data_IF_308723482012
#
_entry.id   IF_308723482012
#
_cell.length_a   1.000
_cell.length_b   1.000
_cell.length_c   1.000
_cell.angle_alpha   90.00
_cell.angle_beta   90.00
_cell.angle_gamma   90.00
#
_symmetry.space_group_name_H-M   'P 1'
#
loop_
_entity.id
_entity.type
_entity.pdbx_description
1 polymer ?
#
# COMPACT_ATOMS: atom_id res chain seq x y z
N UNK A 1 -4.45 17.10 -11.99
CA UNK A 1 -5.22 15.34 -12.39
C UNK A 1 -5.39 15.45 -13.66
N UNK A 2 -4.14 15.60 -14.15
CA UNK A 2 -3.97 14.62 -15.38
C UNK A 2 -3.98 12.99 -15.25
N UNK A 3 -4.58 12.22 -15.22
CA UNK A 3 -4.39 10.67 -15.38
C UNK A 3 -3.13 10.64 -16.67
N UNK A 4 -1.83 9.61 -16.27
CA UNK A 4 -1.19 9.08 -16.88
C UNK A 4 -1.28 7.83 -17.58
N UNK A 5 -2.18 7.93 -18.54
CA UNK A 5 -2.73 7.39 -19.70
C UNK A 5 -1.77 5.73 -19.51
N UNK A 6 -0.46 6.00 -19.62
CA UNK A 6 0.05 4.90 -19.70
C UNK A 6 0.39 4.27 -18.99
N UNK A 7 0.02 4.32 -17.64
CA UNK A 7 -0.15 3.22 -16.32
C UNK A 7 -1.57 2.28 -16.39
N UNK A 8 -2.98 3.26 -17.15
CA UNK A 8 -3.77 2.78 -17.73
C UNK A 8 -3.61 1.82 -18.35
N UNK A 9 -3.15 2.60 -19.73
CA UNK A 9 -3.03 1.81 -20.53
C UNK A 9 -2.32 0.16 -20.68
N UNK A 10 -1.20 0.37 -19.85
CA UNK A 10 0.00 -0.64 -19.13
C UNK A 10 -1.28 -1.97 -18.68
N UNK A 11 -2.14 -1.76 -17.42
CA UNK A 11 -3.03 -2.15 -17.19
C UNK A 11 -4.29 -2.95 -18.10
N UNK A 12 -4.91 -2.61 -18.92
CA UNK A 12 -5.58 -3.14 -20.08
C UNK A 12 -4.77 -3.75 -20.95
N UNK A 13 -3.70 -3.39 -21.08
CA UNK A 13 -2.48 -4.19 -21.82
C UNK A 13 -2.19 -5.63 -21.70
N UNK A 14 -2.15 -5.93 -20.40
CA UNK A 14 -0.79 -6.85 -19.44
C UNK A 14 -2.64 -7.62 -18.84
N UNK A 15 -3.72 -7.06 -18.43
CA UNK A 15 -4.11 -7.55 -17.31
C UNK A 15 -5.86 -8.00 -18.45
N UNK A 16 -5.96 -7.09 -19.30
CA UNK A 16 -7.43 -7.48 -19.91
C UNK A 16 -8.88 -6.16 -19.24
N UNK A 17 -8.02 -5.20 -17.89
CA UNK A 17 -8.29 -3.96 -17.19
C UNK A 17 -8.48 -3.22 -16.36
N UNK A 18 -8.78 -2.10 -16.21
CA UNK A 18 -7.90 -1.36 -15.47
C UNK A 18 -7.52 -0.88 -13.73
N UNK A 19 -7.89 -1.94 -13.62
CA UNK A 19 -7.57 -2.28 -12.26
C UNK A 19 -7.82 -3.49 -11.89
N UNK A 20 -7.44 -4.03 -11.04
CA UNK A 20 -7.03 -5.65 -10.38
C UNK A 20 -8.58 -6.07 -9.55
N UNK A 21 -9.20 -5.21 -9.07
CA UNK A 21 -10.60 -5.33 -8.33
C UNK A 21 -11.31 -4.48 -9.07
N UNK A 22 -12.49 -4.95 -9.54
CA UNK A 22 -13.77 -4.16 -10.16
C UNK A 22 -14.16 -3.31 -9.53
N UNK A 23 -14.97 -3.59 -8.39
CA UNK A 23 -15.48 -2.86 -6.85
C UNK A 23 -14.77 -1.91 -6.12
N UNK A 24 -13.43 -1.80 -7.04
CA UNK A 24 -12.36 -0.97 -5.68
C UNK A 24 -12.15 0.19 -7.18
N UNK A 25 -13.13 1.34 -7.36
CA UNK A 25 -12.97 2.49 -8.25
C UNK A 25 -12.14 3.54 -7.95
N UNK A 26 -11.12 3.61 -8.37
CA UNK A 26 -10.12 4.86 -8.12
C UNK A 26 -10.67 5.94 -7.81
N UNK A 27 -11.51 6.64 -8.37
CA UNK A 27 -12.14 7.99 -8.76
C UNK A 27 -12.85 8.05 -7.18
N UNK A 28 -13.41 6.98 -6.68
CA UNK A 28 -14.15 7.05 -5.27
C UNK A 28 -13.57 6.64 -3.68
N UNK A 29 -12.20 6.10 -4.20
CA UNK A 29 -11.39 5.37 -2.80
C UNK A 29 -9.99 6.63 -2.91
N UNK A 30 -9.54 6.96 -3.81
CA UNK A 30 -8.07 7.98 -3.85
C UNK A 30 -8.11 8.34 -2.69
N UNK A 31 -7.09 8.82 -2.32
CA UNK A 31 -6.69 9.90 -1.38
C UNK A 31 -7.84 9.98 -0.04
N UNK A 32 -7.80 8.33 0.70
CA UNK A 32 -8.70 8.30 1.47
C UNK A 32 -8.06 6.89 2.19
N UNK A 33 -8.25 6.58 3.50
CA UNK A 33 -7.80 5.98 4.05
C UNK A 33 -8.87 4.68 4.95
N UNK A 34 -8.13 3.40 4.20
CA UNK A 34 -9.52 1.98 4.95
C UNK A 34 -8.60 0.79 5.25
N UNK A 35 -9.59 0.19 6.26
CA UNK A 35 -8.92 -0.79 6.37
C UNK A 35 -8.89 -1.66 5.17
N UNK A 36 -7.66 -2.23 4.87
CA UNK A 36 -7.63 -3.26 4.42
C UNK A 36 -7.55 -4.78 4.56
N UNK A 37 -7.64 -5.84 3.75
CA UNK A 37 -6.91 -6.91 4.54
C UNK A 37 -5.08 -7.19 4.15
N UNK A 38 -4.47 -7.60 4.45
CA UNK A 38 -2.74 -7.61 4.44
C UNK A 38 -2.48 -8.81 3.34
N UNK A 39 -3.40 -9.53 3.23
CA UNK A 39 -2.92 -10.71 1.91
C UNK A 39 -3.40 -10.27 0.77
N UNK A 40 -3.88 -9.09 0.19
CA UNK A 40 -4.49 -8.55 -1.16
C UNK A 40 -2.90 -7.60 -1.22
N UNK A 41 -2.61 -7.11 0.00
CA UNK A 41 -1.64 -6.03 -0.58
C UNK A 41 -0.30 -6.53 -1.39
N UNK A 42 0.67 -6.17 -2.66
CA UNK A 42 1.70 -6.56 -3.38
C UNK A 42 2.70 -5.17 -3.15
N UNK A 43 4.00 -5.86 -2.37
CA UNK A 43 5.61 -5.48 -1.97
C UNK A 43 5.72 -4.91 -3.46
N UNK A 44 6.93 -4.31 -4.12
CA UNK A 44 7.49 -4.23 -5.27
C UNK A 44 8.66 -4.00 -4.17
N UNK A 45 8.94 -3.95 -2.71
CA UNK A 45 10.33 -3.74 -2.15
C UNK A 45 10.74 -4.72 -1.09
N UNK A 46 12.17 -5.20 -1.22
CA UNK A 46 12.29 -5.88 0.17
C UNK A 46 12.53 -4.86 0.88
N UNK A 47 13.09 -5.14 2.22
CA UNK A 47 12.78 -4.75 3.79
C UNK A 47 14.40 -4.60 4.36
N UNK A 48 14.90 -3.67 5.11
CA UNK A 48 16.03 -3.85 5.87
C UNK A 48 15.41 -4.21 7.10
N UNK A 49 16.29 -5.58 7.42
CA UNK A 49 15.59 -6.05 8.94
C UNK A 49 15.80 -5.40 10.44
N UNK A 50 16.85 -4.30 10.42
CA UNK A 50 17.73 -3.38 11.32
C UNK A 50 16.75 -2.15 11.08
N UNK A 51 15.62 -1.98 9.93
CA UNK A 51 14.79 -1.09 10.06
C UNK A 51 13.14 -1.48 10.75
N UNK A 52 13.49 -2.96 10.36
CA UNK A 52 11.92 -3.80 10.60
C UNK A 52 11.84 -3.98 12.35
N UNK A 53 12.96 -4.14 12.68
CA UNK A 53 13.19 -4.32 14.36
C UNK A 53 13.26 -2.77 14.91
N UNK A 54 13.73 -2.36 14.23
CA UNK A 54 13.11 -0.58 14.81
C UNK A 54 11.74 -0.01 14.70
N UNK A 55 11.08 -0.16 13.67
CA UNK A 55 9.76 0.17 13.61
C UNK A 55 9.03 -1.04 14.48
N UNK A 56 9.62 -1.89 14.54
CA UNK A 56 8.40 -3.44 15.72
C UNK A 56 8.92 -2.48 17.32
N UNK A 57 9.95 -2.42 17.77
CA UNK A 57 10.43 -1.92 19.17
C UNK A 57 9.06 -0.33 19.59
N UNK A 58 9.28 0.55 18.25
CA UNK A 58 8.72 1.50 18.20
C UNK A 58 7.06 1.39 18.22
N UNK A 59 6.49 0.51 17.26
CA UNK A 59 5.01 0.11 17.45
C UNK A 59 4.79 -0.60 18.80
N UNK A 60 5.71 -1.27 19.87
CA UNK A 60 5.17 -2.20 21.04
C UNK A 60 5.47 -1.38 21.80
N UNK A 61 6.29 -0.27 21.70
CA UNK A 61 6.60 0.52 22.73
C UNK A 61 5.45 1.81 22.95
N UNK A 62 5.39 2.26 21.86
CA UNK A 62 3.92 3.28 21.62
C UNK A 62 2.57 3.02 22.13
N UNK A 63 2.60 1.30 21.41
CA UNK A 63 1.40 0.74 21.11
C UNK A 63 0.50 1.24 19.91
N UNK A 64 0.73 2.13 19.19
CA UNK A 64 0.22 3.15 17.78
C UNK A 64 0.99 2.52 16.57
N UNK A 65 0.26 2.19 15.28
CA UNK A 65 0.93 2.38 14.30
C UNK A 65 0.16 3.87 13.39
N UNK A 66 1.53 4.37 13.92
CA UNK A 66 1.30 6.11 13.49
C UNK A 66 1.14 6.46 12.35
N UNK A 67 1.19 5.82 10.89
CA UNK A 67 1.03 6.36 9.47
C UNK A 67 0.59 5.15 8.71
N UNK A 68 -0.91 5.25 8.03
CA UNK A 68 -0.82 3.94 7.24
C UNK A 68 -0.29 3.74 6.07
N UNK A 69 -0.34 2.15 5.61
CA UNK A 69 0.49 1.58 4.80
C UNK A 69 -0.14 2.38 3.25
N UNK A 70 0.83 3.08 2.49
CA UNK A 70 0.19 3.64 1.14
C UNK A 70 -0.04 2.31 -0.06
N UNK A 71 -0.83 2.89 -0.71
CA UNK A 71 -1.32 1.81 -1.61
C UNK A 71 -1.84 2.27 -3.13
N UNK A 72 -1.39 1.69 -3.57
CA UNK A 72 -2.09 1.86 -5.25
C UNK A 72 -3.62 1.65 -5.44
N UNK A 73 -4.59 2.21 -5.65
CA UNK A 73 -5.91 1.88 -5.32
C UNK A 73 -6.32 0.88 -7.08
N UNK A 74 -5.56 0.75 -7.65
CA UNK A 74 -5.90 -0.17 -8.90
C UNK A 74 -5.47 -1.12 -8.99
N UNK A 75 -4.31 -1.50 -8.36
CA UNK A 75 -3.11 -2.94 -8.48
C UNK A 75 -3.04 -3.36 -6.99
N UNK A 76 -3.39 -2.25 -5.94
CA UNK A 76 -3.24 -2.65 -4.40
C UNK A 76 -1.64 -2.82 -4.28
N UNK A 77 -0.93 -2.42 -5.11
CA UNK A 77 0.34 -2.65 -5.37
C UNK A 77 1.04 -1.66 -3.83
N UNK A 78 1.91 -2.32 -2.98
CA UNK A 78 2.85 -0.88 -1.73
C UNK A 78 3.45 0.08 -2.42
N UNK A 79 3.09 1.26 -2.36
CA UNK A 79 3.41 2.73 -2.49
C UNK A 79 4.72 3.10 -1.81
N UNK A 80 4.07 2.64 -0.45
CA UNK A 80 5.35 3.07 1.01
C UNK A 80 4.83 2.67 2.40
N UNK A 81 5.66 2.02 3.04
CA UNK A 81 5.44 1.51 4.43
C UNK A 81 5.85 0.10 4.04
N UNK A 82 6.67 -0.47 3.10
CA UNK A 82 7.30 -1.97 3.53
C UNK A 82 7.62 -2.53 4.34
N UNK A 83 8.15 -1.67 5.09
CA UNK A 83 9.08 -1.94 5.96
C UNK A 83 7.92 -2.06 7.31
N UNK A 84 6.99 -1.09 7.42
CA UNK A 84 5.54 -1.19 8.09
C UNK A 84 4.72 -2.47 8.20
N UNK A 85 4.78 -2.49 6.90
CA UNK A 85 3.91 -4.09 6.34
C UNK A 85 4.57 -5.37 6.79
N UNK A 86 6.23 -5.11 6.64
CA UNK A 86 6.43 -6.30 7.38
C UNK A 86 6.56 -6.69 8.77
N UNK A 87 6.76 -5.53 9.53
CA UNK A 87 6.01 -5.89 10.88
C UNK A 87 4.77 -5.99 11.35
N UNK A 88 3.70 -5.55 10.48
CA UNK A 88 2.31 -5.96 10.72
C UNK A 88 1.86 -7.15 10.27
N UNK A 89 2.80 -7.81 8.88
CA UNK A 89 2.79 -9.53 8.60
C UNK A 89 3.25 -10.05 10.16
N UNK A 90 4.54 -9.76 10.60
CA UNK A 90 4.81 -10.86 11.93
C UNK A 90 4.22 -10.68 12.67
N UNK A 91 3.61 -9.54 13.23
CA UNK A 91 2.66 -9.78 14.18
C UNK A 91 1.11 -10.86 13.65
N UNK A 92 1.10 -10.74 13.43
CA UNK A 92 -0.10 -11.92 12.69
C UNK A 92 -1.41 -11.54 12.42
N UNK A 93 -0.95 -9.95 11.94
CA UNK A 93 -2.16 -8.72 11.94
C UNK A 93 -3.23 -9.29 10.55
N UNK A 94 -4.31 -9.22 10.42
CA UNK A 94 -5.18 -9.61 9.18
C UNK A 94 -5.34 -8.26 8.18
N UNK A 95 -5.90 -7.64 8.76
CA UNK A 95 -6.41 -6.17 8.71
C UNK A 95 -5.29 -4.83 9.31
N UNK A 96 -5.04 -3.91 8.22
CA UNK A 96 -4.31 -3.21 8.23
C UNK A 96 -4.70 -1.45 7.90
N UNK A 97 -4.57 -0.09 8.38
CA UNK A 97 -4.77 0.76 7.76
C UNK A 97 -4.35 1.13 6.19
N UNK A 98 -5.01 0.78 4.82
CA UNK A 98 -4.03 1.86 3.74
C UNK A 98 -4.57 2.99 3.61
N UNK A 99 -3.95 3.87 3.40
CA UNK A 99 -3.97 5.27 2.09
C UNK A 99 -4.23 4.72 0.75
N UNK A 100 -5.23 4.62 -0.04
CA UNK A 100 -5.38 4.65 -1.36
C UNK A 100 -5.16 5.61 -2.04
N UNK A 101 -4.53 5.72 -2.91
CA UNK A 101 -4.58 6.93 -4.27
C UNK A 101 -4.23 6.08 -5.52
N UNK A 102 -4.98 6.96 -6.10
CA UNK A 102 -4.25 6.42 -7.86
C UNK A 102 -3.17 6.38 -8.36
N UNK A 103 -2.34 5.52 -8.31
CA UNK A 103 -1.08 5.63 -8.90
C UNK A 103 -0.77 6.71 -10.13
N UNK A 104 -2.20 6.23 -11.00
CA UNK A 104 -1.90 6.61 -12.38
C UNK A 104 -1.62 7.95 -12.39
N UNK A 105 -2.41 8.54 -11.21
CA UNK A 105 -2.71 10.08 -11.54
C UNK A 105 -1.17 11.12 -11.07
N UNK A 106 -1.10 12.33 -11.81
CA UNK A 106 0.02 13.23 -12.25
C UNK A 106 0.66 13.64 -10.54
N UNK A 107 -0.18 13.29 -9.58
CA UNK A 107 -0.17 14.05 -8.05
C UNK A 107 1.20 12.90 -7.23
N UNK A 108 1.23 12.10 -7.78
CA UNK A 108 2.57 10.77 -7.57
C UNK A 108 3.27 10.60 -8.54
N UNK A 109 4.57 11.19 -8.25
CA UNK A 109 5.83 10.83 -9.27
C UNK A 109 6.90 9.69 -8.56
N UNK A 110 7.65 9.24 -8.86
CA UNK A 110 8.76 8.05 -9.01
C UNK A 110 9.64 8.74 -9.46
N UNK A 111 11.16 8.32 -8.31
CA UNK A 111 12.34 8.64 -8.86
C UNK A 111 13.00 7.40 -8.47
N UNK A 112 14.09 6.82 -8.84
CA UNK A 112 14.88 5.87 -8.43
C UNK A 112 16.04 6.41 -7.64
N UNK A 113 16.20 5.24 -6.12
CA UNK A 113 17.09 5.79 -5.14
C UNK A 113 18.65 4.98 -5.72
N UNK A 114 18.27 3.96 -6.95
CA UNK A 114 19.36 3.34 -7.28
C UNK A 114 19.69 3.95 -8.64
N UNK A 115 20.56 3.90 -9.05
CA UNK A 115 21.42 5.00 -10.40
C UNK A 115 21.20 3.60 -11.69
N UNK A 116 21.62 2.91 -10.65
CA UNK A 116 21.67 1.07 -11.45
C UNK A 116 20.04 0.43 -11.98
N UNK A 117 19.30 0.77 -11.20
CA UNK A 117 18.12 0.19 -11.21
C UNK A 117 17.19 1.11 -11.96
N UNK A 118 16.66 1.27 -13.46
CA UNK A 118 15.58 2.00 -13.76
C UNK A 118 14.05 1.87 -12.94
N UNK A 119 13.36 2.95 -12.84
CA UNK A 119 12.14 2.59 -12.17
C UNK A 119 11.20 3.82 -13.07
N UNK A 120 10.15 2.94 -12.82
CA UNK A 120 9.16 3.87 -13.40
C UNK A 120 7.48 3.50 -12.91
N UNK A 121 6.52 3.63 -12.98
CA UNK A 121 5.26 3.28 -12.21
C UNK A 121 4.91 1.94 -12.74
N UNK A 122 5.16 2.00 -14.09
CA UNK A 122 4.67 0.54 -14.64
C UNK A 122 5.64 -0.50 -14.33
N UNK A 123 7.05 -0.53 -14.32
CA UNK A 123 7.62 -0.63 -13.51
C UNK A 123 7.38 -1.36 -12.10
N UNK A 124 7.37 -0.83 -11.40
CA UNK A 124 6.77 -0.90 -10.29
C UNK A 124 5.87 -1.69 -10.18
N UNK A 125 4.76 -1.71 -10.51
CA UNK A 125 3.16 -2.51 -11.10
C UNK A 125 3.79 -3.76 -11.45
N UNK A 126 4.82 -4.23 -12.40
CA UNK A 126 4.77 -5.03 -12.97
C UNK A 126 5.83 -5.93 -11.74
N UNK A 127 6.86 -5.69 -11.70
CA UNK A 127 7.77 -6.23 -10.68
C UNK A 127 6.61 -6.89 -9.41
N UNK A 128 6.07 -5.68 -8.77
CA UNK A 128 4.70 -7.12 -7.46
C UNK A 128 3.76 -7.52 -8.22
N UNK A 129 3.69 -7.72 -9.25
CA UNK A 129 2.06 -8.65 -9.58
C UNK A 129 2.82 -9.16 -10.03
N UNK A 130 3.85 -9.44 -10.40
CA UNK A 130 4.70 -10.87 -10.58
C UNK A 130 5.70 -11.71 -9.19
N UNK A 131 5.35 -11.02 -8.06
CA UNK A 131 5.97 -11.31 -6.66
C UNK A 131 7.50 -11.29 -6.89
N UNK A 132 7.93 -10.06 -7.44
CA UNK A 132 9.40 -10.11 -7.23
C UNK A 132 9.21 -8.63 -6.71
N UNK A 133 10.42 -8.83 -6.13
CA UNK A 133 11.14 -7.78 -5.09
C UNK A 133 12.49 -6.87 -5.72
N UNK A 134 12.19 -5.94 -5.42
CA UNK A 134 13.62 -4.69 -5.70
C UNK A 134 14.29 -5.19 -4.17
N UNK A 135 15.50 -4.79 -4.24
CA UNK A 135 16.57 -4.23 -2.95
C UNK A 135 15.81 -3.31 -2.50
N UNK A 136 16.08 -2.96 -1.28
CA UNK A 136 15.53 -2.32 -0.55
C UNK A 136 15.56 -0.68 -0.83
N UNK A 137 14.98 0.28 -0.25
CA UNK A 137 15.00 1.68 -0.55
C UNK A 137 15.26 2.03 -2.21
N UNK A 138 14.79 1.10 -3.09
CA UNK A 138 14.85 1.18 -4.57
C UNK A 138 14.29 2.45 -5.14
N UNK A 139 12.85 3.07 -4.61
CA UNK A 139 12.19 4.14 -5.76
C UNK A 139 11.44 4.80 -4.34
N UNK A 140 11.56 6.43 -4.58
CA UNK A 140 11.07 7.38 -3.29
C UNK A 140 9.72 7.98 -4.62
N UNK A 141 8.46 7.80 -3.97
CA UNK A 141 7.32 8.07 -4.14
C UNK A 141 7.38 10.01 -3.38
N UNK A 142 6.61 10.49 -4.44
CA UNK A 142 6.52 12.07 -3.85
C UNK A 142 5.27 12.22 -5.07
N UNK A 143 4.76 13.08 -3.59
CA UNK A 143 2.79 13.19 -3.28
C UNK A 143 2.95 14.79 -3.51
N UNK A 144 2.07 15.24 -4.60
CA UNK A 144 1.88 16.43 -4.68
C UNK A 144 0.48 16.70 -4.43
N UNK A 145 0.34 18.32 -3.81
CA UNK A 145 -1.08 18.78 -3.75
C UNK A 145 -1.94 18.00 -2.30
N UNK A 146 -0.66 17.40 -1.66
CA UNK A 146 -1.88 16.27 -0.25
C UNK A 146 -0.01 15.56 0.47
N UNK A 147 -0.71 15.65 1.91
CA UNK A 147 0.02 15.16 2.79
C UNK A 147 -0.41 13.60 3.22
N UNK A 148 0.44 12.61 3.18
CA UNK A 148 -0.67 11.37 4.21
C UNK A 148 -0.75 11.89 5.80
N UNK A 149 -1.87 11.59 6.25
CA UNK A 149 -2.10 11.83 7.94
C UNK A 149 -1.56 11.35 8.36
N UNK A 150 -0.92 11.06 9.71
CA UNK A 150 -0.60 9.78 10.56
C UNK A 150 -2.15 10.20 11.11
N UNK A 151 -2.53 8.53 11.63
CA UNK A 151 -3.32 7.78 11.63
C UNK A 151 -3.62 6.97 13.41
N UNK A 152 -2.88 7.28 13.74
CA UNK A 152 -2.12 6.69 15.44
C UNK A 152 -3.55 5.83 15.51
N UNK A 153 -3.38 4.56 14.85
CA UNK A 153 -4.34 3.57 14.89
C UNK A 153 -3.67 2.43 16.05
N UNK A 154 -4.33 2.20 17.51
CA UNK A 154 -4.10 1.61 18.51
C UNK A 154 -3.69 -0.07 17.53
N UNK A 155 -2.38 -0.60 18.14
CA UNK A 155 -2.49 -2.30 17.84
C UNK A 155 -3.42 -2.80 18.55
N UNK A 156 -3.54 -2.85 19.72
CA UNK A 156 -4.80 -3.20 20.16
C UNK A 156 -6.06 -3.99 19.29
N UNK A 157 -6.39 -2.25 18.68
CA UNK A 157 -7.87 -2.37 17.53
C UNK A 157 -7.63 -3.26 16.77
N UNK A 158 -6.22 -3.10 15.65
CA UNK A 158 -5.66 -3.89 14.98
C UNK A 158 -6.08 -5.34 15.16
N UNK A 159 -5.19 -5.86 16.21
CA UNK A 159 -5.05 -7.19 16.74
C UNK A 159 -7.13 -7.89 16.62
N UNK A 160 -7.69 -6.66 17.40
CA UNK A 160 -8.82 -7.32 18.17
C UNK A 160 -9.80 -7.58 16.47
N UNK A 161 -9.65 -6.47 15.44
CA UNK A 161 -10.20 -6.70 14.08
C UNK A 161 -9.59 -7.96 13.60
N UNK A 162 -8.31 -8.58 14.08
CA UNK A 162 -7.58 -10.02 13.50
C UNK A 162 -8.18 -11.08 13.96
N UNK A 163 -8.92 -10.58 15.36
CA UNK A 163 -9.24 -12.16 15.91
C UNK A 163 -10.40 -12.16 15.72
N UNK A 164 -11.71 -11.29 15.13
CA UNK A 164 -12.86 -11.45 14.57
C UNK A 164 -12.98 -12.36 13.50
N UNK A 165 -13.86 -13.36 13.75
CA UNK A 165 -14.28 -13.86 12.16
C UNK A 165 -15.85 -13.18 11.32
N UNK A 166 -15.93 -12.05 11.81
CA UNK A 166 -16.35 -11.48 10.98
C UNK A 166 -16.22 -11.21 9.15
N UNK A 167 -15.31 -11.25 9.21
CA UNK A 167 -14.73 -10.87 7.73
C UNK A 167 -14.26 -12.14 6.66
N UNK A 168 -14.68 -13.74 7.57
CA UNK A 168 -14.69 -14.27 6.79
C UNK A 168 -15.77 -14.48 5.00
N UNK A 169 -16.31 -13.14 4.96
CA UNK A 169 -17.27 -13.20 3.93
C UNK A 169 -16.41 -12.21 3.10
N UNK A 170 -15.96 -12.92 1.98
CA UNK A 170 -15.81 -13.08 0.57
C UNK A 170 -15.94 -11.29 0.23
N UNK A 171 -14.18 -10.64 0.30
CA UNK A 171 -13.76 -9.41 -0.37
C UNK A 171 -14.70 -9.04 -1.79
N UNK A 172 -15.62 -7.97 -1.21
CA UNK A 172 -15.34 -6.58 -2.37
C UNK A 172 -15.04 -5.30 -1.63
N UNK A 173 -14.13 -4.67 -1.32
CA UNK A 173 -13.85 -3.81 -0.53
C UNK A 173 -14.58 -2.48 -0.24
N UNK A 174 -15.11 -2.11 0.44
CA UNK A 174 -14.31 -1.15 1.97
C UNK A 174 -15.03 -1.78 3.12
N UNK A 175 -14.41 -0.96 4.40
CA UNK A 175 -14.74 -1.39 6.15
C UNK A 175 -14.62 -0.08 5.97
N UNK A 176 -15.39 1.36 6.14
CA UNK A 176 -15.29 2.51 6.74
C UNK A 176 -14.58 2.20 8.24
N UNK A 177 -13.26 3.31 9.04
CA UNK A 177 -13.43 3.53 10.25
C UNK A 177 -14.24 5.35 9.81
N UNK A 178 -14.97 5.64 10.04
CA UNK A 178 -15.51 7.47 10.68
C UNK A 178 -14.48 7.71 12.05
N UNK A 179 -13.73 8.26 11.82
CA UNK A 179 -13.96 9.78 12.69
C UNK A 179 -13.26 10.96 12.30
#
# INVERSE_FOLDING_TARGET
MVVEYEVVYFLVSRFGRDRLVDSLDPCRYSLKTFLVPIEILHPHESVFNDIVDYIMRDLLSTGFLKYPIVVDARTLVVLDGHHRLEVLKSLGLRYIPAFLIDYAEDYVTVYPLRKEIPVSKTLIIDTALRNSLYPPKTSKHVYIGFSIQPTYIPLEVLKALSQNSFAKRSYPLPILTQH
#
